data_IF_230905541106
#
_entry.id   IF_230905541106
#
_cell.length_a   1.000
_cell.length_b   1.000
_cell.length_c   1.000
_cell.angle_alpha   90.00
_cell.angle_beta   90.00
_cell.angle_gamma   90.00
#
_symmetry.space_group_name_H-M   'P 1'
#
loop_
_entity.id
_entity.type
_entity.pdbx_description
1 polymer ?
#
# COMPACT_ATOMS: atom_id res chain seq x y z
N UNK A 1 0.99 41.92 -79.00
CA UNK A 1 1.11 43.27 -78.32
C UNK A 1 1.50 43.24 -76.88
N UNK A 2 2.94 43.78 -76.60
CA UNK A 2 3.05 44.58 -75.32
C UNK A 2 2.71 45.07 -74.74
N UNK A 3 1.81 44.91 -73.36
CA UNK A 3 2.07 46.09 -72.72
C UNK A 3 2.43 45.88 -71.29
N UNK A 4 3.42 46.90 -71.14
CA UNK A 4 4.27 47.14 -70.04
C UNK A 4 3.86 47.60 -68.76
N UNK A 5 4.14 46.46 -67.71
CA UNK A 5 3.16 47.07 -66.16
C UNK A 5 4.24 47.58 -65.29
N UNK A 6 3.81 48.83 -64.72
CA UNK A 6 4.99 49.75 -64.31
C UNK A 6 4.27 49.61 -62.57
N UNK A 7 4.97 48.92 -61.78
CA UNK A 7 4.97 48.51 -60.39
C UNK A 7 5.13 49.71 -59.66
N UNK A 8 4.33 50.19 -59.12
CA UNK A 8 5.27 52.01 -58.33
C UNK A 8 4.83 50.60 -56.61
N UNK A 9 5.96 50.76 -56.87
CA UNK A 9 6.59 50.43 -54.90
C UNK A 9 6.31 51.62 -53.74
N UNK A 10 4.96 51.74 -53.08
CA UNK A 10 4.39 52.81 -52.18
C UNK A 10 4.98 51.69 -51.13
N UNK A 11 6.22 52.01 -50.54
CA UNK A 11 6.70 51.44 -49.04
C UNK A 11 6.10 52.81 -47.81
N UNK A 12 5.22 52.02 -47.69
CA UNK A 12 4.49 51.95 -46.30
C UNK A 12 4.81 51.84 -45.50
N UNK A 13 5.53 52.86 -44.55
CA UNK A 13 6.14 52.79 -43.14
C UNK A 13 4.90 52.92 -42.41
N UNK A 14 4.99 51.22 -41.49
CA UNK A 14 4.03 50.94 -40.19
C UNK A 14 4.83 51.18 -39.02
N UNK A 15 4.67 52.10 -38.25
CA UNK A 15 5.18 52.43 -36.71
C UNK A 15 4.72 51.12 -36.39
N UNK A 16 6.05 50.44 -35.94
CA UNK A 16 5.62 49.27 -34.70
C UNK A 16 5.40 50.10 -33.59
N UNK A 17 4.21 50.09 -33.28
CA UNK A 17 3.74 50.24 -31.85
C UNK A 17 4.31 49.15 -31.26
N UNK A 18 5.24 49.63 -30.14
CA UNK A 18 5.68 48.75 -28.84
C UNK A 18 5.02 48.70 -27.59
N UNK A 19 3.64 48.26 -27.82
CA UNK A 19 2.74 48.26 -26.51
C UNK A 19 3.82 47.55 -25.74
N UNK A 20 4.74 48.24 -24.65
CA UNK A 20 4.77 48.27 -23.11
C UNK A 20 3.71 47.37 -22.71
N UNK A 21 3.98 45.78 -22.27
CA UNK A 21 3.39 44.96 -21.25
C UNK A 21 3.57 45.79 -20.53
N UNK A 22 3.06 46.53 -19.72
CA UNK A 22 3.25 47.01 -17.79
C UNK A 22 2.60 46.05 -17.48
N UNK A 23 3.58 45.07 -17.16
CA UNK A 23 2.81 43.66 -16.47
C UNK A 23 2.45 44.73 -15.18
N UNK A 24 0.97 44.45 -14.95
CA UNK A 24 0.19 44.69 -13.28
C UNK A 24 0.58 43.24 -13.09
N UNK A 25 0.99 43.73 -11.64
CA UNK A 25 0.99 43.08 -10.60
C UNK A 25 -0.71 42.98 -9.96
N UNK A 26 -1.08 41.66 -10.09
CA UNK A 26 -2.58 41.85 -9.72
C UNK A 26 -2.18 42.27 -8.25
N UNK A 27 -2.59 43.45 -7.29
CA UNK A 27 -2.58 43.63 -5.80
C UNK A 27 -3.69 43.08 -6.07
N UNK A 28 -3.57 41.80 -5.01
CA UNK A 28 -5.11 40.95 -4.59
C UNK A 28 -5.41 42.31 -3.68
N UNK A 29 -7.13 42.63 -3.74
CA UNK A 29 -7.62 43.21 -3.32
C UNK A 29 -7.70 43.06 -1.67
N UNK A 30 -8.52 44.33 -0.36
CA UNK A 30 -8.26 43.32 0.99
C UNK A 30 -9.70 42.13 0.68
N UNK A 31 -10.54 42.13 0.00
CA UNK A 31 -11.03 41.17 -0.05
C UNK A 31 -10.88 39.71 -0.64
N UNK A 32 -9.56 39.54 -1.53
CA UNK A 32 -9.38 38.12 -1.86
C UNK A 32 -8.76 38.23 -1.29
N UNK A 33 -7.41 38.96 -0.32
CA UNK A 33 -6.61 38.66 0.66
C UNK A 33 -7.20 38.14 2.10
N UNK A 34 -8.45 38.55 2.09
CA UNK A 34 -9.45 37.79 3.48
C UNK A 34 -10.01 36.69 3.27
N UNK A 35 -10.47 36.39 2.04
CA UNK A 35 -11.13 35.23 1.47
C UNK A 35 -9.86 34.21 1.75
N UNK A 36 -8.70 34.16 1.22
CA UNK A 36 -7.66 33.70 0.77
C UNK A 36 -7.38 33.03 2.65
N UNK A 37 -7.18 33.69 3.02
CA UNK A 37 -7.13 33.66 4.37
C UNK A 37 -7.93 32.40 5.23
N UNK A 38 -9.54 32.79 4.90
CA UNK A 38 -10.18 32.00 5.71
C UNK A 38 -10.26 30.42 4.96
N UNK A 39 -9.50 30.48 3.83
CA UNK A 39 -9.77 29.10 3.24
C UNK A 39 -8.02 28.02 3.55
N UNK A 40 -7.13 29.34 4.23
CA UNK A 40 -6.09 28.32 4.78
C UNK A 40 -6.50 27.98 5.81
N UNK A 41 -7.12 28.56 6.87
CA UNK A 41 -7.34 28.67 7.69
C UNK A 41 -8.41 27.12 8.21
N UNK A 42 -9.42 26.95 6.66
CA UNK A 42 -10.21 25.62 6.83
C UNK A 42 -9.78 24.55 6.44
N UNK A 43 -8.44 24.44 5.61
CA UNK A 43 -7.76 23.66 5.21
C UNK A 43 -6.63 23.03 6.66
N UNK A 44 -6.29 24.11 7.39
CA UNK A 44 -5.55 23.63 8.25
C UNK A 44 -6.56 23.03 9.84
N UNK A 45 -7.49 23.57 9.52
CA UNK A 45 -8.39 22.39 10.55
C UNK A 45 -8.83 21.07 9.77
N UNK A 46 -9.05 21.03 8.61
CA UNK A 46 -9.55 19.81 7.96
C UNK A 46 -8.39 18.63 8.27
N UNK A 47 -6.79 19.30 8.09
CA UNK A 47 -5.71 18.35 8.10
C UNK A 47 -5.75 18.04 9.63
N UNK A 48 -5.86 18.59 10.79
CA UNK A 48 -6.01 18.69 12.07
C UNK A 48 -7.12 17.79 12.79
N UNK A 49 -8.13 17.42 12.05
CA UNK A 49 -9.24 16.88 11.73
C UNK A 49 -9.28 15.05 11.40
N UNK A 50 -8.19 15.34 10.42
CA UNK A 50 -7.95 14.02 9.36
C UNK A 50 -7.76 13.08 10.39
N UNK A 51 -7.75 11.52 10.47
CA UNK A 51 -7.75 10.61 11.52
C UNK A 51 -6.18 10.50 10.73
N UNK A 52 -5.12 10.21 12.05
CA UNK A 52 -3.67 9.54 11.95
C UNK A 52 -3.85 8.50 10.60
N UNK A 53 -3.14 8.42 10.08
CA UNK A 53 -2.37 7.35 9.33
C UNK A 53 -2.02 6.56 10.02
N UNK A 54 -2.14 5.51 10.15
CA UNK A 54 -1.93 4.08 10.89
C UNK A 54 -0.38 3.73 10.16
N UNK A 55 0.62 3.35 10.47
CA UNK A 55 1.80 2.71 9.64
C UNK A 55 1.82 1.53 10.34
N UNK A 56 0.73 0.57 9.50
CA UNK A 56 1.44 -0.84 9.60
C UNK A 56 2.01 -1.46 8.85
N UNK A 57 3.26 -1.78 9.39
CA UNK A 57 4.42 -2.49 8.40
C UNK A 57 4.91 -3.53 9.59
N UNK A 58 4.72 -5.18 8.76
CA UNK A 58 5.10 -6.46 9.18
C UNK A 58 6.83 -6.09 8.35
N UNK A 59 7.78 -6.39 9.58
CA UNK A 59 9.01 -6.45 9.18
C UNK A 59 9.01 -6.95 7.56
N UNK A 60 9.73 -6.48 6.92
CA UNK A 60 10.02 -6.94 5.39
C UNK A 60 11.32 -7.70 5.50
N UNK A 61 11.00 -9.61 4.85
CA UNK A 61 12.72 -9.62 5.02
C UNK A 61 13.35 -8.73 3.80
N UNK A 62 14.81 -9.50 4.18
CA UNK A 62 16.04 -8.65 3.96
C UNK A 62 16.04 -9.30 2.23
N UNK A 63 16.30 -8.37 1.33
CA UNK A 63 16.72 -8.59 -0.13
C UNK A 63 17.66 -9.32 -0.28
N UNK A 64 17.57 -11.04 -0.83
CA UNK A 64 19.21 -11.55 -1.12
C UNK A 64 18.88 -11.49 -2.27
N UNK A 65 20.65 -11.63 -2.57
CA UNK A 65 21.37 -11.66 -3.73
C UNK A 65 20.66 -12.49 -5.20
N UNK A 66 20.75 -12.18 -6.35
CA UNK A 66 19.81 -13.20 -7.34
C UNK A 66 20.87 -14.04 -7.74
N UNK A 67 21.77 -14.13 -6.98
CA UNK A 67 22.99 -15.24 -7.87
C UNK A 67 23.09 -16.02 -6.40
N UNK A 68 22.72 -17.43 -6.90
CA UNK A 68 23.48 -18.77 -5.72
C UNK A 68 24.72 -19.08 -6.47
N UNK A 69 24.93 -19.39 -5.34
CA UNK A 69 26.63 -20.17 -5.48
C UNK A 69 26.43 -21.15 -4.13
N UNK A 70 26.38 -22.86 -4.93
CA UNK A 70 26.41 -23.82 -4.39
C UNK A 70 27.08 -24.12 -3.75
N UNK A 71 27.03 -25.24 -2.49
CA UNK A 71 28.50 -25.30 -2.06
C UNK A 71 28.93 -26.65 -2.72
N UNK A 72 29.98 -27.21 -2.58
CA UNK A 72 30.71 -28.19 -2.89
C UNK A 72 30.22 -29.64 -1.99
N UNK A 73 29.56 -30.45 -2.23
CA UNK A 73 28.91 -31.47 -0.91
C UNK A 73 28.99 -33.04 -1.96
N UNK A 74 28.96 -34.11 -1.30
CA UNK A 74 29.46 -35.35 -1.85
C UNK A 74 28.46 -36.24 -0.32
N UNK A 75 27.36 -36.62 -1.01
CA UNK A 75 26.63 -37.24 -2.24
C UNK A 75 26.36 -36.17 -2.87
N UNK A 76 25.81 -35.75 -4.70
CA UNK A 76 25.69 -34.86 -5.38
C UNK A 76 25.22 -35.69 -6.48
N UNK A 77 24.07 -34.87 -6.87
CA UNK A 77 23.70 -35.32 -8.66
C UNK A 77 23.34 -33.86 -9.51
N UNK A 78 23.98 -34.47 -10.86
CA UNK A 78 24.00 -33.40 -11.56
C UNK A 78 22.15 -32.81 -12.37
N UNK A 79 21.96 -32.09 -12.33
CA UNK A 79 20.30 -31.31 -12.07
C UNK A 79 20.75 -30.97 -13.89
N UNK A 80 19.94 -31.73 -15.13
CA UNK A 80 19.68 -31.51 -15.97
C UNK A 80 18.42 -30.67 -16.09
N UNK A 81 17.29 -30.84 -15.61
CA UNK A 81 16.54 -30.74 -15.10
C UNK A 81 15.35 -29.92 -14.09
N UNK A 82 15.21 -28.80 -13.95
CA UNK A 82 14.17 -28.60 -12.74
C UNK A 82 12.78 -28.52 -12.95
N UNK A 83 12.00 -28.99 -12.30
CA UNK A 83 10.24 -28.34 -12.53
C UNK A 83 9.73 -28.27 -11.07
N UNK A 84 9.29 -27.14 -11.22
CA UNK A 84 7.99 -26.11 -10.37
C UNK A 84 6.60 -26.69 -10.65
N UNK A 85 5.87 -26.59 -9.66
CA UNK A 85 4.50 -27.43 -9.87
C UNK A 85 3.81 -26.56 -8.27
N UNK A 86 2.72 -26.60 -8.31
CA UNK A 86 1.58 -25.48 -7.48
C UNK A 86 2.02 -23.86 -7.77
N UNK A 87 2.43 -23.66 -8.79
CA UNK A 87 2.75 -22.03 -9.08
C UNK A 87 1.59 -21.25 -9.76
N UNK A 88 0.38 -21.95 -9.58
CA UNK A 88 -0.78 -21.58 -10.67
C UNK A 88 -1.44 -20.28 -10.33
N UNK A 89 -1.72 -20.35 -8.97
CA UNK A 89 -2.63 -19.25 -8.18
C UNK A 89 -1.49 -18.29 -7.69
N UNK A 90 -0.43 -17.98 -7.89
CA UNK A 90 0.73 -17.16 -8.17
C UNK A 90 0.66 -16.23 -9.09
N UNK A 91 1.50 -14.92 -9.42
CA UNK A 91 1.44 -14.21 -10.10
C UNK A 91 2.71 -14.42 -10.75
N UNK A 92 2.17 -14.61 -12.42
CA UNK A 92 3.44 -14.89 -13.47
C UNK A 92 4.62 -13.95 -12.93
N UNK A 93 4.77 -13.18 -12.37
CA UNK A 93 6.05 -11.75 -12.93
C UNK A 93 6.80 -12.02 -11.51
N UNK A 94 6.70 -13.30 -10.66
CA UNK A 94 7.13 -13.81 -10.08
C UNK A 94 7.81 -15.08 -10.77
N UNK A 95 9.89 -14.20 -10.40
CA UNK A 95 11.03 -15.08 -10.94
C UNK A 95 10.98 -16.63 -10.66
N UNK A 96 10.24 -17.44 -10.46
CA UNK A 96 10.39 -18.50 -9.40
C UNK A 96 11.18 -19.59 -10.74
N UNK A 97 10.80 -19.67 -11.52
CA UNK A 97 11.56 -20.94 -12.86
C UNK A 97 12.76 -20.34 -12.78
N UNK A 98 12.62 -19.20 -12.54
CA UNK A 98 13.69 -18.39 -13.55
C UNK A 98 15.03 -18.64 -12.42
N UNK A 99 14.67 -18.32 -11.33
CA UNK A 99 15.79 -19.07 -10.00
C UNK A 99 15.82 -20.28 -9.83
N UNK A 100 14.88 -20.88 -9.76
CA UNK A 100 14.80 -22.64 -9.93
C UNK A 100 16.28 -23.18 -10.88
N UNK A 101 15.91 -22.56 -11.97
CA UNK A 101 16.90 -23.10 -13.22
C UNK A 101 18.20 -22.48 -12.67
N UNK A 102 18.80 -21.65 -11.69
CA UNK A 102 20.29 -21.75 -11.62
C UNK A 102 20.72 -23.36 -11.45
N UNK A 103 20.15 -23.98 -10.78
CA UNK A 103 20.35 -25.52 -10.24
C UNK A 103 21.40 -26.34 -11.43
N UNK A 104 20.85 -25.89 -12.75
CA UNK A 104 20.94 -26.54 -13.59
C UNK A 104 22.39 -26.72 -14.15
N UNK A 105 22.86 -27.72 -14.70
CA UNK A 105 23.88 -28.49 -14.46
C UNK A 105 25.11 -28.66 -13.62
N UNK A 106 24.23 -27.41 -12.63
CA UNK A 106 24.81 -28.05 -10.71
C UNK A 106 24.94 -29.21 -9.99
N UNK A 107 25.85 -29.76 -9.75
CA UNK A 107 26.13 -30.95 -8.83
C UNK A 107 26.02 -30.87 -7.32
N UNK A 108 23.98 -30.63 -6.91
CA UNK A 108 23.13 -30.72 -5.75
C UNK A 108 23.00 -31.98 -4.69
N UNK A 109 23.05 -31.87 -3.91
CA UNK A 109 22.90 -32.66 -2.67
C UNK A 109 21.71 -31.85 -2.09
N UNK A 110 21.62 -32.45 -0.53
CA UNK A 110 20.93 -31.74 0.32
C UNK A 110 21.35 -30.35 0.55
N UNK A 111 22.63 -30.21 0.78
CA UNK A 111 22.52 -28.46 0.83
C UNK A 111 22.22 -27.74 0.32
N UNK A 112 22.95 -27.83 -0.86
CA UNK A 112 22.74 -27.18 -2.12
C UNK A 112 20.84 -27.04 -2.65
N UNK A 113 20.29 -28.32 -2.63
CA UNK A 113 18.64 -28.38 -2.67
C UNK A 113 17.97 -27.17 -1.82
N UNK A 114 18.36 -27.70 -0.67
CA UNK A 114 18.08 -26.33 0.48
C UNK A 114 18.36 -24.89 0.45
N UNK A 115 19.34 -24.56 -0.11
CA UNK A 115 19.80 -23.44 -0.42
C UNK A 115 18.93 -22.82 -1.70
N UNK A 116 18.78 -23.43 -2.76
CA UNK A 116 18.02 -23.49 -3.62
C UNK A 116 16.48 -22.86 -3.02
N UNK A 117 15.90 -24.12 -2.46
CA UNK A 117 14.33 -23.53 -1.65
C UNK A 117 14.22 -22.63 -0.61
N UNK A 118 15.39 -22.53 0.01
CA UNK A 118 15.18 -21.14 0.43
C UNK A 118 15.59 -19.89 -0.27
N UNK A 119 16.24 -19.91 -1.47
CA UNK A 119 15.99 -18.57 -2.27
C UNK A 119 14.88 -18.78 -3.00
N UNK A 120 14.35 -19.88 -2.81
CA UNK A 120 12.97 -19.63 -3.46
C UNK A 120 12.03 -19.03 -2.85
N UNK A 121 11.63 -19.61 -1.51
CA UNK A 121 11.09 -19.03 -0.32
C UNK A 121 11.45 -17.66 -0.23
N UNK A 122 12.69 -17.62 0.00
CA UNK A 122 12.79 -15.63 0.35
C UNK A 122 12.22 -14.83 -0.82
N UNK A 123 11.99 -15.52 -1.66
CA UNK A 123 11.84 -14.60 -3.08
C UNK A 123 10.13 -14.17 -2.82
N UNK A 124 9.15 -15.64 -2.37
CA UNK A 124 7.88 -15.68 -2.17
C UNK A 124 7.60 -14.37 -0.81
N UNK A 125 8.35 -14.47 -0.09
CA UNK A 125 8.52 -13.62 1.53
C UNK A 125 8.48 -12.44 0.96
N UNK A 126 9.19 -12.55 0.51
CA UNK A 126 9.80 -11.23 0.00
C UNK A 126 8.63 -10.23 -0.90
N UNK A 127 7.93 -10.64 -1.46
CA UNK A 127 6.74 -10.08 -2.08
C UNK A 127 5.17 -10.40 -1.29
N UNK A 128 5.56 -10.78 -0.04
CA UNK A 128 4.28 -10.94 0.69
C UNK A 128 3.57 -11.79 0.83
N UNK A 129 4.23 -13.16 0.19
CA UNK A 129 3.54 -14.31 0.08
C UNK A 129 4.11 -15.62 1.61
N UNK A 130 3.90 -14.57 2.81
CA UNK A 130 4.55 -15.68 3.98
C UNK A 130 4.44 -16.81 3.90
N UNK A 131 3.27 -17.48 4.19
CA UNK A 131 2.31 -18.81 4.24
C UNK A 131 2.42 -19.71 3.24
N UNK A 132 3.35 -18.82 1.84
CA UNK A 132 3.15 -20.04 0.85
C UNK A 132 4.78 -21.18 0.93
N UNK A 133 4.90 -22.23 1.10
CA UNK A 133 6.00 -23.39 1.18
C UNK A 133 6.53 -23.48 0.09
N UNK A 134 7.93 -23.67 -0.15
CA UNK A 134 8.55 -24.42 -1.29
C UNK A 134 9.12 -25.65 -0.84
N UNK A 135 8.84 -26.96 -0.77
CA UNK A 135 8.87 -28.05 -0.75
C UNK A 135 9.62 -29.48 -1.53
N UNK A 136 10.65 -30.29 -1.36
CA UNK A 136 10.77 -31.05 -2.33
C UNK A 136 10.43 -32.36 -1.76
N UNK A 137 9.60 -32.99 -2.97
CA UNK A 137 8.75 -34.52 -2.54
C UNK A 137 10.12 -35.50 -2.50
N UNK A 138 9.64 -36.71 -2.32
CA UNK A 138 10.68 -37.73 -1.92
C UNK A 138 10.75 -38.21 -3.75
N UNK A 139 12.03 -37.83 -4.52
CA UNK A 139 11.99 -38.55 -5.56
C UNK A 139 13.21 -38.76 -5.99
N UNK A 140 13.77 -39.33 -6.80
CA UNK A 140 14.94 -39.81 -7.52
C UNK A 140 15.77 -39.23 -8.32
N UNK A 141 16.81 -38.45 -8.23
CA UNK A 141 17.73 -37.55 -8.66
C UNK A 141 19.22 -38.73 -9.75
N UNK A 142 18.54 -39.51 -9.17
CA UNK A 142 19.87 -40.27 -10.06
C UNK A 142 19.17 -40.11 -12.19
N UNK A 143 18.03 -39.52 -12.04
CA UNK A 143 17.52 -39.11 -13.55
C UNK A 143 17.85 -37.53 -14.19
N UNK A 144 18.45 -36.83 -13.20
CA UNK A 144 19.00 -35.95 -13.63
C UNK A 144 17.58 -34.64 -13.05
N UNK A 145 16.19 -35.03 -12.98
CA UNK A 145 15.04 -34.37 -12.49
C UNK A 145 15.11 -33.47 -11.21
N UNK A 146 14.87 -32.31 -10.82
CA UNK A 146 14.58 -31.96 -9.55
C UNK A 146 13.49 -31.55 -9.77
N UNK A 147 12.70 -32.39 -9.30
CA UNK A 147 11.12 -31.61 -8.92
C UNK A 147 10.99 -30.73 -7.48
N UNK A 148 10.79 -29.71 -7.84
CA UNK A 148 10.20 -28.73 -6.25
C UNK A 148 8.14 -28.60 -6.13
N UNK A 149 7.88 -28.43 -5.43
CA UNK A 149 6.27 -28.39 -5.23
C UNK A 149 6.27 -27.07 -4.57
N UNK A 150 5.63 -26.12 -4.82
CA UNK A 150 5.35 -24.95 -4.33
C UNK A 150 3.67 -24.90 -3.67
N UNK A 151 3.40 -25.21 -2.40
CA UNK A 151 2.26 -24.85 -2.07
C UNK A 151 1.77 -23.44 -1.45
N UNK A 152 1.10 -23.03 -2.16
CA UNK A 152 0.09 -21.66 -1.90
C UNK A 152 -0.39 -21.59 -0.44
N UNK A 153 -0.27 -20.37 0.09
CA UNK A 153 -0.79 -20.58 1.60
C UNK A 153 -1.80 -19.46 0.79
N UNK A 154 -2.94 -20.24 1.60
CA UNK A 154 -4.71 -19.51 1.20
C UNK A 154 -5.22 -19.14 2.19
N UNK A 155 -5.95 -18.33 2.31
CA UNK A 155 -6.55 -17.80 3.53
C UNK A 155 -7.97 -18.66 3.14
N UNK A 156 -8.39 -19.85 4.90
CA UNK A 156 -9.32 -20.31 5.05
C UNK A 156 -10.73 -19.29 5.48
N UNK A 157 -10.39 -18.51 6.58
CA UNK A 157 -11.44 -17.74 6.92
C UNK A 157 -10.64 -16.44 7.93
N UNK A 158 -11.07 -15.19 8.05
CA UNK A 158 -10.90 -14.41 8.99
C UNK A 158 -11.86 -14.38 9.73
N UNK A 159 -11.59 -14.22 11.19
CA UNK A 159 -12.54 -14.22 12.23
C UNK A 159 -12.48 -13.38 13.10
N UNK A 160 -13.39 -12.96 13.93
CA UNK A 160 -13.45 -12.28 15.28
C UNK A 160 -12.87 -12.78 16.28
N UNK A 161 -11.79 -12.55 16.88
CA UNK A 161 -11.59 -13.25 18.42
C UNK A 161 -12.92 -13.29 18.76
N UNK A 162 -13.09 -14.22 20.25
CA UNK A 162 -14.18 -14.34 21.39
C UNK A 162 -14.21 -12.91 21.72
N UNK A 163 -12.81 -11.89 22.27
CA UNK A 163 -13.09 -11.00 23.39
C UNK A 163 -13.13 -9.53 22.27
N UNK A 164 -13.68 -9.91 21.27
CA UNK A 164 -13.82 -8.98 20.54
C UNK A 164 -15.21 -8.23 20.17
N UNK A 165 -15.27 -6.64 20.02
CA UNK A 165 -16.73 -5.65 19.56
C UNK A 165 -16.99 -6.37 18.76
N UNK A 166 -18.82 -6.52 18.38
CA UNK A 166 -19.10 -6.91 17.01
C UNK A 166 -19.49 -6.19 16.14
N UNK A 167 -19.40 -4.72 16.68
CA UNK A 167 -19.72 -3.71 15.94
C UNK A 167 -18.53 -3.28 14.83
N UNK A 168 -18.55 -4.45 13.57
CA UNK A 168 -17.60 -3.89 12.68
C UNK A 168 -17.81 -4.83 11.67
N UNK A 169 -17.67 -4.17 10.34
CA UNK A 169 -18.46 -5.06 8.87
C UNK A 169 -17.17 -5.32 8.57
N UNK A 170 -16.75 -6.63 8.15
CA UNK A 170 -14.93 -7.04 8.03
C UNK A 170 -15.20 -6.81 6.04
N UNK A 171 -16.30 -7.00 5.57
CA UNK A 171 -16.27 -7.34 3.87
C UNK A 171 -15.64 -5.33 3.62
N UNK A 172 -16.07 -4.05 4.45
CA UNK A 172 -15.42 -3.22 3.81
C UNK A 172 -14.00 -2.78 4.01
N UNK A 173 -13.87 -3.32 5.08
CA UNK A 173 -12.13 -3.00 5.33
C UNK A 173 -10.71 -4.35 4.78
N UNK A 174 -11.53 -5.00 4.07
CA UNK A 174 -10.54 -6.40 3.99
C UNK A 174 -10.43 -6.58 2.49
N UNK A 175 -9.98 -6.48 1.87
CA UNK A 175 -9.50 -6.97 0.33
C UNK A 175 -9.51 -8.69 0.33
N UNK A 176 -8.61 -9.08 1.20
CA UNK A 176 -8.42 -10.73 1.41
C UNK A 176 -9.97 -11.50 1.95
N UNK A 177 -9.52 -12.75 0.80
CA UNK A 177 -10.98 -13.49 1.23
C UNK A 177 -10.76 -14.75 1.34
N UNK A 178 -11.58 -15.70 2.00
CA UNK A 178 -11.65 -17.03 2.05
C UNK A 178 -11.01 -17.70 0.64
N UNK A 179 -10.66 -18.64 0.45
CA UNK A 179 -9.64 -19.36 -0.81
C UNK A 179 -8.92 -18.45 -1.13
N UNK A 180 -8.67 -17.10 -1.63
CA UNK A 180 -7.70 -16.62 -2.12
C UNK A 180 -6.62 -17.00 -1.56
N UNK A 181 -4.66 -17.20 -2.42
CA UNK A 181 -3.77 -16.73 -1.80
C UNK A 181 -3.62 -15.59 -0.73
N UNK A 182 -2.75 -15.65 -0.02
CA UNK A 182 -2.57 -15.17 1.46
C UNK A 182 -1.67 -13.80 0.67
N UNK A 183 -1.59 -13.23 0.73
CA UNK A 183 -0.78 -11.71 0.80
C UNK A 183 -0.88 -10.97 2.22
N UNK A 184 0.15 -10.94 2.37
CA UNK A 184 0.62 -9.84 3.83
C UNK A 184 0.55 -8.45 3.71
N UNK A 185 0.38 -7.70 2.07
CA UNK A 185 -0.33 -6.54 1.97
C UNK A 185 -1.62 -6.12 1.98
N UNK A 186 -2.59 -7.49 1.67
CA UNK A 186 -3.52 -6.91 1.33
C UNK A 186 -4.13 -7.26 3.33
N UNK A 187 -3.75 -7.78 3.53
CA UNK A 187 -3.70 -8.05 5.33
C UNK A 187 -3.36 -6.52 6.25
N UNK A 188 -2.20 -6.22 6.05
CA UNK A 188 -1.37 -4.35 5.96
C UNK A 188 -2.53 -3.53 6.06
N UNK A 189 -2.95 -3.67 4.87
CA UNK A 189 -4.16 -2.38 4.17
C UNK A 189 -5.31 -2.61 4.62
N UNK A 190 -5.61 -4.08 5.16
CA UNK A 190 -7.23 -4.16 5.86
C UNK A 190 -6.85 -3.52 7.37
N UNK A 191 -5.80 -3.88 7.98
CA UNK A 191 -5.22 -3.77 9.27
C UNK A 191 -5.37 -2.25 9.49
N UNK A 192 -4.67 -1.62 8.91
CA UNK A 192 -5.11 0.24 8.05
C UNK A 192 -6.16 0.87 8.58
N UNK A 193 -7.34 0.03 7.53
CA UNK A 193 -8.49 0.73 7.49
C UNK A 193 -9.37 0.25 8.48
N UNK A 194 -9.05 -0.28 9.10
CA UNK A 194 -9.71 -0.71 10.68
C UNK A 194 -8.87 -0.09 11.60
N UNK A 195 -7.56 0.66 11.63
CA UNK A 195 -7.26 1.39 12.32
C UNK A 195 -7.19 3.17 12.32
N UNK A 196 -8.04 3.23 11.02
CA UNK A 196 -8.04 4.61 10.79
C UNK A 196 -8.81 5.09 12.02
N UNK A 197 -9.90 4.76 12.46
CA UNK A 197 -10.58 5.28 13.71
C UNK A 197 -9.75 5.35 14.86
N UNK A 198 -9.53 6.75 15.47
CA UNK A 198 -8.99 6.52 16.69
C UNK A 198 -8.74 5.86 17.90
N UNK A 199 -10.57 5.67 17.89
CA UNK A 199 -10.68 4.88 19.27
C UNK A 199 -10.90 3.38 19.43
N UNK A 200 -10.38 2.90 18.32
CA UNK A 200 -9.92 1.80 18.08
C UNK A 200 -9.07 1.02 17.63
N UNK A 201 -8.97 0.33 18.11
CA UNK A 201 -7.59 -1.11 18.30
C UNK A 201 -7.59 -2.19 17.68
N UNK A 202 -7.08 -2.37 16.93
CA UNK A 202 -7.14 -3.79 15.97
C UNK A 202 -5.65 -4.24 15.93
N UNK A 203 -5.58 -5.98 16.09
CA UNK A 203 -4.42 -6.81 15.61
C UNK A 203 -5.01 -7.88 14.83
N UNK A 204 -4.08 -9.07 14.16
CA UNK A 204 -4.12 -9.67 13.64
C UNK A 204 -3.04 -10.65 13.55
N UNK A 205 -3.74 -11.65 13.35
CA UNK A 205 -2.72 -13.25 13.82
C UNK A 205 -2.92 -14.36 13.19
N UNK A 206 -1.98 -14.73 12.44
CA UNK A 206 -2.39 -16.25 11.44
C UNK A 206 -1.99 -17.03 11.92
N UNK A 207 -3.32 -18.01 11.84
CA UNK A 207 -2.97 -19.58 12.64
C UNK A 207 -3.27 -20.14 11.55
N UNK A 208 -2.56 -21.72 11.73
CA UNK A 208 -2.56 -22.41 10.98
C UNK A 208 -4.27 -23.44 10.60
N UNK A 209 -4.38 -23.28 9.43
CA UNK A 209 -5.97 -23.75 9.18
C UNK A 209 -5.96 -25.24 9.41
N UNK A 210 -7.23 -25.84 8.47
CA UNK A 210 -7.33 -27.05 8.66
C UNK A 210 -6.58 -27.92 8.03
N UNK A 211 -6.39 -27.53 6.57
CA UNK A 211 -5.75 -28.26 5.45
C UNK A 211 -4.53 -27.61 5.41
N UNK A 212 -3.38 -28.52 4.98
CA UNK A 212 -2.11 -27.60 3.78
C UNK A 212 -2.03 -26.86 3.38
N UNK A 213 -1.28 -25.64 3.84
CA UNK A 213 -1.58 -24.43 3.18
C UNK A 213 -2.46 -23.51 3.59
N UNK A 214 -3.85 -23.78 4.09
CA UNK A 214 -4.68 -22.83 4.66
C UNK A 214 -3.88 -22.19 6.10
N UNK A 215 -4.96 -20.68 6.18
CA UNK A 215 -4.34 -20.13 7.25
C UNK A 215 -5.83 -19.37 7.25
N UNK A 216 -5.94 -19.52 8.87
CA UNK A 216 -7.22 -18.59 9.39
C UNK A 216 -6.07 -17.18 10.04
N UNK A 217 -7.00 -16.22 9.85
CA UNK A 217 -6.51 -15.18 10.35
C UNK A 217 -7.74 -14.65 11.35
N UNK A 218 -7.25 -14.61 12.76
CA UNK A 218 -7.48 -14.37 14.01
C UNK A 218 -7.81 -12.36 14.45
N UNK A 219 -8.96 -12.01 14.09
CA UNK A 219 -8.72 -10.59 14.28
C UNK A 219 -9.39 -10.26 15.79
N UNK A 220 -8.16 -9.07 16.83
CA UNK A 220 -8.83 -8.70 17.88
C UNK A 220 -9.17 -7.31 17.26
N UNK A 221 -10.78 -6.79 17.87
CA UNK A 221 -10.89 -5.52 17.19
C UNK A 221 -11.53 -4.82 18.44
N UNK A 222 -11.58 -3.69 19.30
CA UNK A 222 -11.57 -2.92 19.97
C UNK A 222 -12.29 -1.67 20.07
N UNK A 223 -13.49 -0.87 20.29
CA UNK A 223 -13.54 0.13 19.92
C UNK A 223 -14.01 0.66 21.50
N UNK A 224 -13.03 1.74 22.18
CA UNK A 224 -13.23 1.92 23.29
C UNK A 224 -14.59 3.48 23.69
N UNK A 225 -14.76 4.07 22.78
CA UNK A 225 -16.13 4.74 22.46
C UNK A 225 -16.54 5.36 21.34
N UNK A 226 -17.82 5.78 21.20
CA UNK A 226 -18.06 5.78 19.83
C UNK A 226 -18.32 7.17 19.73
N UNK A 227 -17.49 7.93 20.58
CA UNK A 227 -17.56 9.77 20.46
C UNK A 227 -15.86 10.13 20.94
N UNK A 228 -16.06 11.29 20.38
CA UNK A 228 -14.69 12.32 20.90
C UNK A 228 -15.41 13.78 20.71
N UNK A 229 -14.52 14.39 21.79
CA UNK A 229 -14.95 16.27 21.70
C UNK A 229 -13.30 16.53 21.80
N UNK A 230 -13.47 17.80 21.12
CA UNK A 230 -12.04 18.82 20.74
C UNK A 230 -12.32 19.93 21.32
N UNK A 231 -11.64 20.96 22.12
CA UNK A 231 -11.68 21.78 21.80
C UNK A 231 -10.53 22.71 21.31
N UNK A 232 -10.88 23.94 20.75
CA UNK A 232 -9.49 24.39 20.36
C UNK A 232 -9.52 26.22 21.40
N UNK A 233 -8.41 26.59 21.18
CA UNK A 233 -8.06 27.99 21.95
C UNK A 233 -7.10 28.53 21.14
N UNK A 234 -7.14 29.92 20.18
CA UNK A 234 -6.04 30.09 19.89
C UNK A 234 -6.10 32.16 20.12
N UNK A 235 -4.80 32.54 19.98
CA UNK A 235 -5.01 33.98 19.70
C UNK A 235 -4.63 34.54 17.81
N UNK A 236 -4.80 33.96 17.00
CA UNK A 236 -4.57 33.88 15.61
C UNK A 236 -5.67 34.59 14.90
N UNK A 237 -6.04 35.50 15.90
CA UNK A 237 -7.56 36.56 14.84
C UNK A 237 -7.04 37.74 15.61
N UNK A 238 -7.53 38.75 13.96
CA UNK A 238 -7.23 39.78 13.70
C UNK A 238 -8.25 41.10 15.11
N UNK A 239 -7.74 42.21 15.07
CA UNK A 239 -8.81 42.90 16.14
C UNK A 239 -9.88 43.44 15.14
N UNK A 240 -10.80 43.21 13.89
CA UNK A 240 -11.27 43.19 13.14
C UNK A 240 -12.98 42.24 13.06
N UNK A 241 -11.89 40.95 13.80
CA UNK A 241 -12.45 39.72 13.40
C UNK A 241 -12.54 38.97 14.93
N UNK A 242 -12.07 39.54 16.17
CA UNK A 242 -11.79 38.97 17.05
C UNK A 242 -10.13 38.48 17.37
N UNK A 243 -9.77 38.93 17.82
CA UNK A 243 -8.00 38.22 18.28
C UNK A 243 -8.19 36.85 19.09
N UNK A 244 -9.02 36.34 19.95
CA UNK A 244 -9.41 35.01 20.41
C UNK A 244 -10.18 34.28 19.71
N UNK A 245 -9.75 33.09 19.04
CA UNK A 245 -10.88 32.38 18.50
C UNK A 245 -10.87 31.01 19.39
N UNK A 246 -11.98 30.32 19.68
CA UNK A 246 -12.25 29.18 20.20
C UNK A 246 -13.15 28.38 19.26
N UNK A 247 -12.96 27.15 19.43
CA UNK A 247 -13.67 25.93 18.62
C UNK A 247 -13.90 24.71 19.53
N UNK A 248 -14.93 24.21 19.12
CA UNK A 248 -15.30 22.42 19.64
C UNK A 248 -15.52 21.90 18.37
N UNK A 249 -15.35 20.33 18.32
CA UNK A 249 -15.38 19.53 17.48
C UNK A 249 -16.26 18.29 17.94
N UNK A 250 -17.26 17.70 17.93
CA UNK A 250 -17.69 16.43 18.07
C UNK A 250 -17.39 15.38 17.18
N UNK A 251 -16.80 14.52 17.02
CA UNK A 251 -16.75 13.34 16.51
C UNK A 251 -17.61 11.79 17.12
N UNK A 252 -18.39 11.39 15.38
CA UNK A 252 -18.80 10.35 15.48
C UNK A 252 -17.70 9.30 14.86
N UNK A 253 -17.40 8.02 16.07
CA UNK A 253 -16.88 7.04 15.67
C UNK A 253 -17.34 5.78 15.05
N UNK A 254 -17.15 5.11 13.99
CA UNK A 254 -17.94 4.38 13.61
C UNK A 254 -19.28 4.14 13.93
N UNK A 255 -20.22 5.18 13.78
CA UNK A 255 -21.72 5.15 13.50
C UNK A 255 -22.12 4.11 12.59
N UNK A 256 -21.98 3.76 12.18
CA UNK A 256 -22.40 2.75 11.15
C UNK A 256 -21.61 1.19 10.94
N UNK A 257 -20.84 1.35 11.57
CA UNK A 257 -19.67 -0.65 11.85
C UNK A 257 -18.95 -0.81 10.24
N UNK A 258 -18.94 0.75 9.56
CA UNK A 258 -17.72 0.56 8.13
C UNK A 258 -16.43 1.14 8.59
N UNK A 259 -15.95 1.41 9.38
CA UNK A 259 -14.57 2.23 9.70
C UNK A 259 -15.21 3.72 9.25
N UNK A 260 -16.01 4.16 9.78
CA UNK A 260 -16.45 5.38 8.99
C UNK A 260 -16.24 6.12 10.41
N UNK A 261 -15.77 7.72 9.83
CA UNK A 261 -16.09 8.72 10.85
C UNK A 261 -16.65 10.23 10.85
N UNK A 262 -17.65 10.92 11.41
CA UNK A 262 -17.79 11.89 10.83
C UNK A 262 -17.80 13.35 12.42
N UNK A 263 -17.59 14.38 11.44
CA UNK A 263 -17.52 15.31 12.47
C UNK A 263 -18.49 16.48 12.53
N UNK A 264 -18.44 17.18 13.29
CA UNK A 264 -19.42 18.67 13.42
C UNK A 264 -18.22 19.36 14.13
N UNK A 265 -17.99 20.65 13.63
CA UNK A 265 -16.65 21.34 14.67
C UNK A 265 -17.60 22.94 14.08
N UNK A 266 -17.47 23.74 15.48
CA UNK A 266 -18.14 25.27 15.69
C UNK A 266 -16.91 25.84 15.99
N UNK A 267 -17.19 27.14 15.90
CA UNK A 267 -16.31 27.77 16.13
C UNK A 267 -16.36 29.71 16.03
N UNK A 268 -15.88 30.30 16.33
CA UNK A 268 -16.19 31.84 16.53
C UNK A 268 -14.88 32.56 17.84
N UNK A 269 -15.40 33.88 17.32
CA UNK A 269 -14.09 34.65 18.16
C UNK A 269 -15.22 35.32 19.45
#
# INVERSE_FOLDING_TARGET
MRYCYFILHTAILFPLLVISRAGQSAELTPIQQQTLHQQERQRALEERLAPPTPDVRLSAPSASSDRLIFPVEKPCFVIDRVTLSGTEPLPRWLPLQRIANQALGQCLGGQGINQLMSQLQNRLVGHGYVTTRVLAPQQDLNSGTLALQVVPGKIHRVALTPESDRHVTLFSAFPARPGHLLDLRDIEQGLENLQRIPTVQASMELIPGSAPGETDIALSWKQSKMWRLAASLDDSGTRSTGRYQGGATLFLDNPFSLSDQFYVSAGGA
#
